data_IF_423751755278
#
_entry.id   IF_423751755278
#
_cell.length_a   1.000
_cell.length_b   1.000
_cell.length_c   1.000
_cell.angle_alpha   90.00
_cell.angle_beta   90.00
_cell.angle_gamma   90.00
#
_symmetry.space_group_name_H-M   'P 1'
#
loop_
_entity.id
_entity.type
_entity.pdbx_description
1 polymer ?
#
# COMPACT_ATOMS: atom_id res chain seq x y z
N UNK A 1 -27.57 30.66 -6.92
CA UNK A 1 -27.65 29.50 -5.99
C UNK A 1 -25.80 29.11 -5.85
N UNK A 2 -25.16 29.68 -5.29
CA UNK A 2 -23.54 29.70 -5.76
C UNK A 2 -23.05 27.77 -4.90
N UNK A 3 -22.49 27.09 -5.91
CA UNK A 3 -22.08 25.36 -5.42
C UNK A 3 -21.30 25.89 -4.07
N UNK A 4 -21.42 24.63 -3.27
CA UNK A 4 -21.12 24.34 -2.35
C UNK A 4 -19.84 24.17 -2.16
N UNK A 5 -18.82 24.88 -1.41
CA UNK A 5 -17.37 24.56 -1.68
C UNK A 5 -16.81 23.25 -1.79
N UNK A 6 -17.50 22.23 -0.96
CA UNK A 6 -17.41 20.97 -0.76
C UNK A 6 -17.74 20.25 -1.78
N UNK A 7 -18.61 20.56 -2.81
CA UNK A 7 -18.97 19.62 -4.24
C UNK A 7 -17.36 19.46 -4.74
N UNK A 8 -16.45 20.49 -4.82
CA UNK A 8 -15.25 20.05 -5.79
C UNK A 8 -14.04 18.60 -5.08
N UNK A 9 -14.68 18.66 -3.64
CA UNK A 9 -14.12 17.55 -2.63
C UNK A 9 -14.97 16.21 -2.83
N UNK A 10 -16.23 15.88 -3.23
CA UNK A 10 -16.90 15.07 -3.26
C UNK A 10 -16.55 13.62 -3.60
N UNK A 11 -15.57 14.00 -4.49
CA UNK A 11 -14.90 12.60 -5.50
C UNK A 11 -13.77 11.63 -4.81
N UNK A 12 -13.32 12.37 -3.46
CA UNK A 12 -12.53 11.92 -2.44
C UNK A 12 -14.03 11.06 -1.54
N UNK A 13 -15.17 11.07 -1.59
CA UNK A 13 -16.00 10.24 -1.19
C UNK A 13 -16.63 9.33 -2.08
N UNK A 14 -15.45 8.85 -3.13
CA UNK A 14 -16.41 8.27 -3.78
C UNK A 14 -15.64 6.40 -3.38
N UNK A 15 -17.14 5.61 -3.11
CA UNK A 15 -16.67 4.55 -2.72
C UNK A 15 -15.20 3.65 -3.58
N UNK A 16 -14.28 3.10 -2.88
CA UNK A 16 -13.07 2.55 -3.21
C UNK A 16 -13.73 1.57 -4.13
N UNK A 17 -13.82 1.81 -5.61
CA UNK A 17 -13.96 0.64 -6.33
C UNK A 17 -13.11 -0.34 -6.89
N UNK A 18 -11.83 -0.30 -5.88
CA UNK A 18 -10.72 -1.60 -6.30
C UNK A 18 -11.04 -2.54 -5.76
N UNK A 19 -10.82 -3.59 -6.20
CA UNK A 19 -10.83 -4.93 -6.10
C UNK A 19 -11.23 -5.35 -4.26
N UNK A 20 -12.19 -5.95 -4.51
CA UNK A 20 -12.68 -6.46 -2.84
C UNK A 20 -11.59 -7.07 -2.52
N UNK A 21 -11.06 -6.42 -1.19
CA UNK A 21 -9.74 -6.61 -0.67
C UNK A 21 -10.48 -7.66 0.50
N UNK A 22 -10.26 -9.17 -0.30
CA UNK A 22 -10.64 -10.60 0.22
C UNK A 22 -9.63 -10.37 1.49
N UNK A 23 -10.60 -10.20 3.29
CA UNK A 23 -9.51 -10.13 4.25
C UNK A 23 -8.59 -11.27 4.06
N UNK A 24 -7.16 -10.85 4.70
CA UNK A 24 -5.94 -11.64 4.29
C UNK A 24 -6.40 -12.45 5.70
N UNK A 25 -6.56 -13.94 5.71
CA UNK A 25 -6.35 -15.05 6.75
C UNK A 25 -5.61 -14.62 7.81
N UNK A 26 -5.52 -15.57 8.87
CA UNK A 26 -4.86 -14.98 10.04
C UNK A 26 -3.62 -16.12 9.79
N UNK A 27 -3.56 -17.81 8.94
CA UNK A 27 -2.85 -18.03 8.41
C UNK A 27 -1.85 -17.11 7.59
N UNK A 28 -2.63 -16.61 6.48
CA UNK A 28 -1.64 -15.71 5.50
C UNK A 28 -0.74 -14.68 6.45
N UNK A 29 -1.21 -13.61 7.32
CA UNK A 29 -0.27 -13.03 8.32
C UNK A 29 0.75 -13.61 8.90
N UNK A 30 0.97 -14.53 9.41
CA UNK A 30 1.48 -15.63 10.01
C UNK A 30 2.35 -16.18 9.12
N UNK A 31 2.54 -16.39 8.21
CA UNK A 31 2.65 -16.59 6.55
C UNK A 31 3.75 -15.76 6.37
N UNK A 32 3.75 -14.26 5.87
CA UNK A 32 4.62 -13.30 5.90
C UNK A 32 5.52 -12.51 7.18
N UNK A 33 4.79 -12.59 8.08
CA UNK A 33 5.14 -12.30 9.68
C UNK A 33 6.64 -13.82 9.63
N UNK A 34 6.29 -14.55 9.43
CA UNK A 34 7.47 -15.63 9.23
C UNK A 34 8.96 -15.37 8.26
N UNK A 35 8.04 -15.29 6.94
CA UNK A 35 9.10 -14.83 5.90
C UNK A 35 9.81 -13.66 5.74
N UNK A 36 9.07 -12.45 6.91
CA UNK A 36 9.68 -11.46 6.93
C UNK A 36 10.61 -10.59 8.04
N UNK A 37 10.41 -11.75 8.98
CA UNK A 37 10.98 -11.40 10.42
C UNK A 37 12.28 -12.10 10.20
N UNK A 38 12.83 -12.86 8.95
CA UNK A 38 14.56 -13.13 9.20
C UNK A 38 15.13 -12.01 8.66
N UNK A 39 16.24 -11.69 9.32
CA UNK A 39 17.36 -10.62 8.51
C UNK A 39 17.10 -10.34 7.44
N UNK A 40 17.29 -11.62 6.48
CA UNK A 40 17.02 -11.80 5.27
C UNK A 40 15.98 -11.18 4.51
N UNK A 41 14.81 -11.60 5.12
CA UNK A 41 13.40 -10.98 4.88
C UNK A 41 12.88 -9.27 5.21
N UNK A 42 13.73 -9.02 6.54
CA UNK A 42 13.57 -7.76 6.00
C UNK A 42 14.74 -6.66 5.54
N UNK A 43 15.82 -7.81 5.05
CA UNK A 43 16.61 -6.75 4.16
C UNK A 43 15.95 -6.67 3.07
N UNK A 44 15.13 -7.52 2.35
CA UNK A 44 14.02 -7.77 1.04
C UNK A 44 13.53 -6.60 1.07
N UNK A 45 12.31 -6.64 2.96
CA UNK A 45 11.57 -5.38 2.91
C UNK A 45 11.65 -3.99 2.69
N UNK A 46 13.04 -4.03 3.41
CA UNK A 46 13.94 -2.47 3.09
C UNK A 46 14.17 -2.16 1.95
N UNK A 47 14.61 -3.42 1.08
CA UNK A 47 14.73 -2.60 -0.51
C UNK A 47 13.41 -2.63 -1.13
N UNK A 48 12.30 -3.08 -0.84
CA UNK A 48 11.20 -3.28 -1.22
C UNK A 48 10.32 -1.63 -1.39
N UNK A 49 10.92 -1.18 0.19
CA UNK A 49 10.06 0.02 0.59
C UNK A 49 11.10 1.17 0.34
N UNK A 50 12.33 1.33 -0.01
CA UNK A 50 13.81 1.92 -0.90
C UNK A 50 12.99 2.10 -1.96
N UNK A 51 12.81 1.26 -2.91
CA UNK A 51 12.33 1.46 -4.06
C UNK A 51 10.54 1.70 -4.65
N UNK A 52 10.03 2.22 -3.52
CA UNK A 52 8.50 2.46 -3.53
C UNK A 52 8.21 3.40 -2.60
N UNK A 53 8.07 2.69 -1.69
CA UNK A 53 7.42 4.24 -0.64
C UNK A 53 8.74 5.14 -0.40
N UNK A 54 9.57 5.09 -0.44
CA UNK A 54 10.59 6.16 -0.42
C UNK A 54 11.41 6.62 -1.38
N UNK A 55 10.56 6.37 -2.35
CA UNK A 55 11.03 7.11 -3.78
C UNK A 55 9.60 8.02 -4.10
N UNK A 56 10.85 9.13 -4.48
CA UNK A 56 10.02 10.58 -5.52
C UNK A 56 10.07 9.86 -6.60
N UNK A 57 9.51 10.60 -7.59
CA UNK A 57 9.92 10.77 -8.50
C UNK A 57 9.78 12.18 -9.06
N UNK A 58 9.99 12.88 -10.53
CA UNK A 58 10.17 14.26 -10.96
C UNK A 58 9.47 14.85 -11.07
N UNK A 59 9.08 16.26 -10.99
CA UNK A 59 7.99 17.06 -11.86
C UNK A 59 7.59 16.42 -13.28
N UNK A 60 8.26 16.03 -14.01
CA UNK A 60 8.18 15.56 -15.11
C UNK A 60 7.61 14.43 -15.51
N UNK A 61 7.29 13.29 -14.39
CA UNK A 61 7.02 11.85 -14.31
C UNK A 61 5.55 11.87 -15.14
N UNK A 62 5.81 11.60 -15.76
CA UNK A 62 4.53 10.63 -16.79
C UNK A 62 3.16 10.36 -15.74
N UNK A 63 2.50 10.50 -16.37
CA UNK A 63 1.05 9.48 -15.76
C UNK A 63 0.86 8.30 -15.20
N UNK A 64 1.66 7.70 -16.47
CA UNK A 64 1.37 5.93 -16.43
C UNK A 64 2.72 5.47 -15.42
N UNK A 65 3.74 6.04 -15.00
CA UNK A 65 4.67 6.02 -14.02
C UNK A 65 4.46 6.61 -12.61
N UNK A 66 3.72 7.42 -12.64
CA UNK A 66 2.83 7.85 -10.98
C UNK A 66 2.01 6.96 -10.90
N UNK A 67 0.60 6.58 -11.52
CA UNK A 67 0.00 5.35 -11.08
C UNK A 67 0.39 4.12 -10.95
N UNK A 68 1.90 3.63 -11.91
CA UNK A 68 2.64 2.57 -11.59
C UNK A 68 3.17 2.42 -10.34
N UNK A 69 3.78 3.31 -9.85
CA UNK A 69 4.81 3.42 -9.03
C UNK A 69 3.53 3.58 -7.47
N UNK A 70 2.39 4.11 -7.47
CA UNK A 70 1.25 3.65 -6.63
C UNK A 70 0.17 2.35 -6.32
N UNK A 71 0.72 2.26 -7.43
CA UNK A 71 0.15 0.27 -7.01
C UNK A 71 1.18 -0.64 -6.63
N UNK A 72 2.62 0.01 -6.58
CA UNK A 72 3.96 -1.01 -6.11
C UNK A 72 3.47 -0.66 -4.47
N UNK A 73 3.71 1.02 -4.56
CA UNK A 73 3.27 1.37 -2.74
C UNK A 73 2.39 0.74 -2.32
N UNK A 74 0.87 0.71 -2.76
CA UNK A 74 -0.20 -0.26 -2.08
C UNK A 74 0.29 -1.66 -1.84
N UNK A 75 0.90 -2.33 -2.97
CA UNK A 75 0.83 -3.87 -2.46
C UNK A 75 2.28 -3.78 -1.41
N UNK A 76 3.10 -2.75 -1.69
CA UNK A 76 4.27 -3.14 -0.25
C UNK A 76 4.02 -2.53 1.23
N UNK A 77 2.82 -1.67 1.04
CA UNK A 77 2.14 -0.86 2.17
C UNK A 77 1.13 -2.27 2.49
N UNK A 78 0.61 -3.12 1.71
CA UNK A 78 -0.19 -4.11 2.54
C UNK A 78 0.56 -5.41 2.70
N UNK A 79 2.05 -5.74 2.08
CA UNK A 79 2.57 -6.75 2.79
C UNK A 79 2.98 -6.42 3.70
N UNK A 80 3.40 -4.85 4.14
CA UNK A 80 4.18 -4.61 5.84
C UNK A 80 2.45 -4.66 6.62
N UNK A 81 1.53 -4.30 6.51
CA UNK A 81 0.22 -4.92 7.16
C UNK A 81 0.01 -6.59 7.54
N UNK A 82 0.18 -6.91 6.35
CA UNK A 82 0.53 -8.71 6.94
C UNK A 82 1.27 -8.72 7.90
N UNK A 83 2.34 -8.64 7.60
CA UNK A 83 3.99 -8.91 8.70
C UNK A 83 3.33 -8.32 10.07
N UNK A 84 2.89 -7.01 9.84
CA UNK A 84 2.25 -6.05 11.39
C UNK A 84 1.24 -7.07 12.37
N UNK A 85 0.20 -7.71 11.23
CA UNK A 85 -0.89 -8.78 12.04
C UNK A 85 -0.50 -9.40 12.14
N UNK A 86 0.77 -10.76 11.45
CA UNK A 86 0.93 -11.60 12.13
C UNK A 86 1.82 -11.64 12.95
N UNK A 87 2.93 -10.92 13.25
CA UNK A 87 2.74 -10.47 14.56
C UNK A 87 2.71 -9.73 15.63
N UNK A 88 1.17 -9.32 15.30
CA UNK A 88 0.48 -9.14 16.79
C UNK A 88 -0.27 -10.41 17.24
N UNK A 89 -0.48 -10.98 16.32
CA UNK A 89 -1.06 -12.34 16.67
C UNK A 89 -2.48 -12.75 16.03
N UNK A 90 -3.36 -11.17 15.19
CA UNK A 90 -4.31 -11.09 13.97
C UNK A 90 -4.62 -11.65 13.08
#
# INVERSE_FOLDING_TARGET
MSPDPRDGWRWFEAPATGHADVPPNAELAHAFARCFGSPEGETALRHLADMTLRRALGPDAADAQLRHLEGQRQLVAYVHALVARGRAGQ
#
